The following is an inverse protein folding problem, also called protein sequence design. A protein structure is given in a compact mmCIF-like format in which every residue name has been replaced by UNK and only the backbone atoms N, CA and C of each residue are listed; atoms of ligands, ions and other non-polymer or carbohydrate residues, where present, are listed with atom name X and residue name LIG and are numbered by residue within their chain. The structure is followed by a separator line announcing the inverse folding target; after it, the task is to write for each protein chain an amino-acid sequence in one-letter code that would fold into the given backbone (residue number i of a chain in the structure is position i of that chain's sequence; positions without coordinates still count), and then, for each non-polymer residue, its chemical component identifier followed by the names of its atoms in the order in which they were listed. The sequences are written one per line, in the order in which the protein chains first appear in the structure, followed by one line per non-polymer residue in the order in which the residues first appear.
data_IF_565248573524
#
_entry.id   IF_565248573524
#
_cell.length_a   1.000
_cell.length_b   1.000
_cell.length_c   1.000
_cell.angle_alpha   90.00
_cell.angle_beta   90.00
_cell.angle_gamma   90.00
#
_symmetry.space_group_name_H-M   'P 1'
#
loop_
_entity.id
_entity.type
_entity.pdbx_description
1 polymer ?
#
# COMPACT_ATOMS: atom_id res chain seq x y z
N UNK A 1 37.03 -11.27 8.13
CA UNK A 1 37.31 -10.67 6.88
C UNK A 1 36.59 -9.67 6.41
N UNK A 2 36.74 -8.57 6.44
CA UNK A 2 35.90 -7.16 5.91
C UNK A 2 35.82 -7.37 4.64
N UNK A 3 34.91 -7.84 3.88
CA UNK A 3 34.93 -7.49 2.37
C UNK A 3 33.69 -5.71 2.57
N UNK A 4 34.92 -4.61 2.22
CA UNK A 4 34.14 -3.24 2.33
C UNK A 4 32.42 -3.18 1.81
N UNK A 5 31.56 -3.52 2.59
CA UNK A 5 30.33 -3.23 1.94
C UNK A 5 30.00 -2.17 1.18
N UNK A 6 29.67 -2.69 -0.01
CA UNK A 6 29.72 -1.18 -1.08
C UNK A 6 28.62 -0.92 -0.43
N UNK A 7 28.37 1.07 -0.59
CA UNK A 7 27.29 1.85 0.08
C UNK A 7 27.00 2.01 -0.92
N UNK A 8 25.54 2.38 -1.25
CA UNK A 8 24.78 3.37 -2.24
C UNK A 8 23.71 3.98 -1.60
N UNK A 9 23.29 4.87 -2.06
CA UNK A 9 22.71 6.03 -2.04
C UNK A 9 21.34 5.67 -2.74
N UNK A 10 20.18 4.91 -1.68
CA UNK A 10 18.75 5.09 -1.97
C UNK A 10 17.35 5.01 -1.31
N UNK A 11 16.19 5.59 -1.93
CA UNK A 11 15.32 5.77 -1.04
C UNK A 11 14.67 3.99 -0.19
N UNK A 12 14.59 4.58 0.71
CA UNK A 12 14.25 3.53 2.12
C UNK A 12 12.97 3.47 1.90
N UNK A 13 12.09 2.44 1.15
CA UNK A 13 10.42 2.53 0.85
C UNK A 13 10.11 1.80 2.32
N UNK A 14 10.70 1.92 3.74
CA UNK A 14 10.27 1.53 5.17
C UNK A 14 10.54 2.80 5.59
N UNK A 15 11.65 3.85 5.93
CA UNK A 15 11.60 4.52 6.52
C UNK A 15 11.24 6.21 5.54
N UNK A 16 11.25 5.46 4.26
CA UNK A 16 10.70 7.00 3.41
C UNK A 16 11.52 7.93 3.52
N UNK A 17 12.64 7.83 3.46
CA UNK A 17 14.24 8.33 3.34
C UNK A 17 15.09 7.92 2.74
N UNK A 18 15.74 8.86 1.67
CA UNK A 18 16.92 8.45 0.71
C UNK A 18 17.87 8.99 1.84
N UNK A 19 18.72 7.53 1.96
CA UNK A 19 19.87 7.10 2.75
C UNK A 19 20.95 6.23 2.32
N UNK A 20 22.00 6.26 2.89
CA UNK A 20 23.11 5.23 2.54
C UNK A 20 22.53 3.75 2.46
N UNK A 21 22.22 2.65 2.46
CA UNK A 21 22.38 1.69 1.98
C UNK A 21 23.51 0.56 2.25
N UNK A 22 23.84 -0.31 2.92
CA UNK A 22 24.86 -1.41 2.98
C UNK A 22 24.16 -2.50 2.04
N UNK A 23 24.71 -2.34 1.01
CA UNK A 23 25.00 -4.08 0.31
C UNK A 23 25.74 -5.35 0.91
N UNK A 24 24.39 -6.16 1.33
CA UNK A 24 24.77 -7.37 2.41
C UNK A 24 25.34 -8.08 1.87
N UNK A 25 24.40 -8.64 0.68
CA UNK A 25 24.62 -9.90 -0.20
C UNK A 25 23.99 -9.87 -1.63
N UNK A 26 24.95 -10.70 -2.37
CA UNK A 26 24.38 -10.73 -4.05
C UNK A 26 24.75 -12.01 -4.34
N UNK A 27 23.29 -12.49 -4.88
CA UNK A 27 23.13 -13.65 -5.14
C UNK A 27 22.43 -14.23 -6.21
N UNK A 28 22.67 -14.95 -7.34
CA UNK A 28 22.20 -15.20 -9.03
C UNK A 28 21.11 -16.39 -8.59
N UNK A 29 20.16 -16.50 -9.24
CA UNK A 29 19.40 -17.57 -9.35
C UNK A 29 18.42 -16.87 -10.64
N UNK A 30 17.23 -17.79 -10.40
CA UNK A 30 16.11 -17.52 -11.57
C UNK A 30 14.88 -16.83 -11.06
N UNK A 31 14.03 -16.17 -11.85
CA UNK A 31 12.85 -16.20 -11.76
C UNK A 31 12.06 -16.17 -12.56
N UNK A 32 10.76 -17.15 -11.89
CA UNK A 32 9.51 -17.41 -12.26
C UNK A 32 8.74 -16.76 -13.17
N UNK A 33 8.53 -17.14 -14.71
CA UNK A 33 7.20 -16.22 -14.75
C UNK A 33 6.47 -17.39 -15.53
N UNK A 34 4.94 -17.14 -15.28
CA UNK A 34 3.86 -17.86 -16.20
C UNK A 34 3.64 -16.99 -16.99
N UNK A 35 3.05 -16.92 -18.18
CA UNK A 35 2.35 -16.47 -19.10
C UNK A 35 0.96 -16.73 -19.24
N UNK A 36 0.28 -15.78 -20.57
CA UNK A 36 -1.00 -15.85 -20.48
C UNK A 36 -1.52 -17.50 -20.53
N UNK A 37 -1.05 -18.24 -21.17
CA UNK A 37 -1.45 -19.36 -21.76
C UNK A 37 -0.76 -20.61 -20.49
N UNK A 38 0.11 -20.01 -19.29
CA UNK A 38 0.25 -20.94 -18.24
C UNK A 38 1.68 -21.67 -18.89
N UNK A 39 2.35 -21.37 -19.63
CA UNK A 39 3.62 -21.60 -19.68
C UNK A 39 4.77 -20.62 -18.98
N UNK A 40 5.59 -22.00 -18.25
CA UNK A 40 6.40 -21.71 -16.94
C UNK A 40 7.79 -21.22 -18.35
N UNK A 41 8.40 -20.10 -17.73
CA UNK A 41 9.69 -19.81 -18.33
C UNK A 41 10.43 -19.40 -16.68
N UNK A 42 11.63 -19.67 -17.14
CA UNK A 42 12.87 -19.44 -16.00
C UNK A 42 13.83 -18.40 -16.76
N UNK A 43 14.39 -17.52 -15.64
CA UNK A 43 15.18 -16.67 -16.59
C UNK A 43 15.76 -15.99 -15.03
N UNK A 44 17.28 -16.19 -16.00
CA UNK A 44 18.45 -15.74 -14.38
C UNK A 44 18.45 -14.22 -14.32
N UNK A 45 18.16 -14.00 -13.08
CA UNK A 45 17.94 -12.99 -12.17
C UNK A 45 19.40 -13.02 -10.95
N UNK A 46 19.85 -11.84 -10.85
CA UNK A 46 20.30 -11.10 -9.57
C UNK A 46 19.61 -10.76 -8.67
N UNK A 47 20.01 -11.24 -7.31
CA UNK A 47 19.09 -10.50 -6.25
C UNK A 47 20.11 -9.89 -5.05
N UNK A 48 19.81 -8.78 -5.11
CA UNK A 48 20.64 -7.61 -4.16
C UNK A 48 20.16 -7.37 -3.14
N UNK A 49 20.43 -7.78 -1.85
CA UNK A 49 19.87 -7.66 -0.58
C UNK A 49 20.79 -6.41 -0.14
N UNK A 50 19.81 -5.63 0.31
CA UNK A 50 20.45 -3.94 1.28
C UNK A 50 19.80 -3.92 2.69
N UNK A 51 20.88 -3.34 3.44
CA UNK A 51 20.17 -2.79 4.53
C UNK A 51 20.23 -1.26 4.91
N UNK A 52 19.07 -0.74 4.69
CA UNK A 52 19.26 0.38 5.43
C UNK A 52 19.97 1.27 6.63
N UNK A 53 20.67 2.01 6.50
CA UNK A 53 21.63 2.39 7.44
C UNK A 53 20.99 3.78 8.51
N UNK A 54 20.02 3.70 8.31
CA UNK A 54 18.98 4.89 8.64
C UNK A 54 17.96 3.90 9.57
N UNK A 55 17.23 2.85 8.99
CA UNK A 55 16.27 1.82 9.72
C UNK A 55 16.71 0.52 9.69
N UNK A 56 17.75 0.40 9.83
CA UNK A 56 18.44 -0.90 9.26
C UNK A 56 17.77 -2.22 9.07
N UNK A 57 16.73 -1.90 8.51
CA UNK A 57 15.99 -2.84 7.76
C UNK A 57 16.41 -3.57 6.23
N UNK A 58 16.47 -4.29 5.98
CA UNK A 58 16.51 -4.80 4.50
C UNK A 58 15.41 -4.56 3.56
N UNK A 59 16.01 -4.55 2.33
CA UNK A 59 15.24 -4.83 0.77
C UNK A 59 15.94 -5.54 0.05
N UNK A 60 14.93 -6.32 -0.58
CA UNK A 60 15.46 -7.10 -1.39
C UNK A 60 15.29 -6.40 -3.14
N UNK A 61 16.07 -6.48 -4.05
CA UNK A 61 16.01 -5.49 -5.75
C UNK A 61 16.56 -7.42 -6.35
N UNK A 62 15.55 -7.41 -7.30
CA UNK A 62 15.85 -8.14 -8.36
C UNK A 62 15.91 -7.63 -9.74
N UNK A 63 17.09 -8.25 -10.42
CA UNK A 63 17.54 -7.50 -11.95
C UNK A 63 17.39 -8.92 -12.81
N UNK A 64 16.62 -8.81 -13.70
CA UNK A 64 16.83 -9.83 -15.04
C UNK A 64 16.38 -9.50 -16.03
N UNK A 65 16.65 -9.41 -17.11
CA UNK A 65 15.83 -8.90 -18.38
C UNK A 65 14.60 -9.30 -18.72
N UNK A 66 13.24 -9.65 -17.98
CA UNK A 66 12.08 -9.13 -17.68
C UNK A 66 11.65 -7.96 -16.85
N UNK A 67 12.83 -7.52 -16.46
CA UNK A 67 12.36 -6.14 -15.41
C UNK A 67 12.29 -5.06 -16.10
N UNK A 68 11.88 -4.14 -15.71
CA UNK A 68 12.24 -2.39 -16.28
C UNK A 68 12.62 -1.79 -15.33
N UNK A 69 14.28 -1.90 -15.37
CA UNK A 69 14.47 -1.21 -13.90
C UNK A 69 14.59 0.38 -13.77
N UNK A 70 13.58 0.59 -12.81
CA UNK A 70 13.86 1.90 -11.88
C UNK A 70 14.94 2.33 -10.92
N UNK A 71 16.37 1.10 -11.17
CA UNK A 71 17.17 1.18 -10.59
C UNK A 71 18.61 0.58 -11.26
N UNK A 72 19.64 0.32 -10.44
CA UNK A 72 20.85 -0.36 -11.75
C UNK A 72 20.54 -1.66 -10.88
N UNK A 73 20.49 -1.54 -10.14
CA UNK A 73 20.28 -3.20 -8.82
C UNK A 73 18.41 -3.96 -9.52
N UNK A 74 17.77 -3.24 -10.60
CA UNK A 74 16.31 -4.15 -11.36
C UNK A 74 15.15 -3.20 -10.23
N UNK A 75 14.05 -3.81 -9.82
CA UNK A 75 13.15 -3.96 -9.05
C UNK A 75 13.05 -4.12 -7.97
N UNK A 76 12.51 -3.61 -7.54
CA UNK A 76 12.36 -3.99 -5.42
C UNK A 76 11.49 -4.87 -4.96
N UNK A 77 11.68 -6.19 -5.11
CA UNK A 77 10.74 -6.42 -4.80
C UNK A 77 10.47 -7.23 -3.00
N UNK A 78 11.49 -6.76 -2.58
CA UNK A 78 11.10 -6.18 -0.84
C UNK A 78 11.55 -5.47 -0.15
N UNK A 79 10.55 -4.38 0.86
CA UNK A 79 9.45 -4.93 1.18
C UNK A 79 8.59 -4.46 -0.39
N UNK A 80 7.47 -5.37 -0.44
CA UNK A 80 6.30 -5.24 -1.78
C UNK A 80 6.43 -3.45 -1.77
N UNK A 81 6.50 -2.83 -2.71
CA UNK A 81 5.99 -1.65 -3.36
C UNK A 81 4.65 -1.15 -2.18
N UNK A 82 4.59 0.31 -1.84
CA UNK A 82 3.41 0.91 -1.38
C UNK A 82 2.41 0.56 -1.86
N UNK A 83 1.30 -0.25 -1.25
CA UNK A 83 -0.17 -0.17 -1.49
C UNK A 83 -0.04 0.68 -2.74
N UNK A 84 -0.79 -0.15 -4.03
CA UNK A 84 -1.22 0.31 -5.30
C UNK A 84 -2.48 0.88 -4.74
N UNK A 85 -2.20 2.17 -4.98
CA UNK A 85 -3.39 3.21 -4.74
C UNK A 85 -4.14 4.38 -5.84
N UNK A 86 -3.57 3.42 -7.48
CA UNK A 86 -4.22 3.86 -8.58
C UNK A 86 -5.90 4.06 -8.79
N UNK A 87 -6.21 4.89 -9.53
CA UNK A 87 -7.70 5.12 -9.35
C UNK A 87 -8.11 6.21 -8.26
N UNK A 88 -7.33 6.43 -7.19
CA UNK A 88 -7.44 6.96 -6.09
C UNK A 88 -7.40 8.80 -6.41
N UNK A 89 -8.26 10.18 -5.95
CA UNK A 89 -7.78 11.32 -6.12
C UNK A 89 -6.85 11.30 -5.23
N UNK A 90 -6.38 12.73 -5.76
CA UNK A 90 -4.89 13.19 -5.42
C UNK A 90 -4.97 13.07 -3.76
N UNK A 91 -5.57 13.69 -2.76
CA UNK A 91 -6.13 14.02 -1.92
C UNK A 91 -6.50 12.61 -0.86
N UNK A 92 -6.68 11.66 -1.60
CA UNK A 92 -7.07 9.93 -0.89
C UNK A 92 -5.64 9.70 -0.98
N UNK A 93 -4.90 9.72 -1.98
CA UNK A 93 -3.67 9.08 -1.75
C UNK A 93 -2.46 9.88 -1.37
N UNK A 94 -3.03 11.38 -1.29
CA UNK A 94 -1.54 11.87 0.10
C UNK A 94 -2.22 11.35 1.62
N UNK A 95 -3.00 11.22 1.55
CA UNK A 95 -3.63 10.94 3.11
C UNK A 95 -3.61 9.49 3.17
N UNK A 96 -3.13 8.67 2.27
CA UNK A 96 -2.71 7.24 2.57
C UNK A 96 -1.45 7.29 2.52
N UNK A 97 -0.50 7.98 1.83
CA UNK A 97 0.94 7.75 2.14
C UNK A 97 1.54 8.45 3.51
N UNK A 98 0.76 9.77 3.81
CA UNK A 98 1.02 10.08 4.91
C UNK A 98 0.88 9.30 6.45
N UNK A 99 -0.05 8.40 5.80
CA UNK A 99 -0.41 7.51 6.99
C UNK A 99 0.65 6.57 6.89
N UNK A 100 1.28 5.73 5.94
CA UNK A 100 1.90 4.53 5.71
C UNK A 100 3.72 5.28 6.30
N UNK A 101 3.79 6.36 6.17
CA UNK A 101 5.22 7.59 6.60
C UNK A 101 5.28 7.12 8.10
N UNK A 102 4.24 7.24 8.72
CA UNK A 102 4.65 7.47 10.08
C UNK A 102 4.16 6.06 10.90
N UNK A 103 3.90 4.74 9.87
CA UNK A 103 3.50 3.85 10.71
C UNK A 103 4.47 3.22 11.74
N UNK A 104 5.49 3.34 11.06
CA UNK A 104 6.63 2.54 11.54
C UNK A 104 7.27 3.54 12.82
N UNK A 105 7.28 4.85 12.89
CA UNK A 105 7.18 5.50 13.84
C UNK A 105 6.57 6.48 14.98
N UNK A 106 5.15 6.03 14.54
CA UNK A 106 4.27 6.32 16.11
C UNK A 106 2.59 5.24 15.59
N UNK A 107 2.78 4.73 16.37
CA UNK A 107 1.30 3.92 16.26
C UNK A 107 0.15 4.78 16.70
N UNK A 108 0.63 6.03 17.24
CA UNK A 108 -0.73 6.95 17.56
C UNK A 108 -0.12 7.85 16.34
N UNK A 109 -0.38 8.49 15.93
CA UNK A 109 0.00 9.22 14.89
C UNK A 109 -0.54 8.28 13.50
N UNK A 110 -0.24 7.13 13.60
CA UNK A 110 -0.85 6.07 12.59
C UNK A 110 -2.44 5.72 12.73
N UNK A 111 -2.98 5.80 13.99
CA UNK A 111 -4.13 5.39 14.26
C UNK A 111 -5.30 7.20 14.21
N UNK A 112 -4.35 8.47 14.01
CA UNK A 112 -4.96 9.27 14.03
C UNK A 112 -4.89 9.60 12.42
N UNK A 113 -4.01 9.11 11.73
CA UNK A 113 -4.30 9.50 10.33
C UNK A 113 -4.64 8.31 9.52
N UNK A 114 -4.55 7.43 10.56
CA UNK A 114 -5.55 6.44 9.70
C UNK A 114 -7.04 6.75 9.19
N UNK A 115 -7.85 7.34 10.41
CA UNK A 115 -8.97 8.40 10.54
C UNK A 115 -9.28 9.66 9.49
N UNK A 116 -7.92 10.23 8.88
CA UNK A 116 -7.83 10.99 8.34
C UNK A 116 -8.00 10.31 6.04
N UNK A 117 -7.33 9.33 6.73
CA UNK A 117 -7.66 8.75 5.05
C UNK A 117 -9.40 8.18 4.91
N UNK A 118 -9.88 7.92 6.09
CA UNK A 118 -11.68 7.68 5.93
C UNK A 118 -12.06 9.11 5.61
N UNK A 119 -11.81 9.92 6.48
CA UNK A 119 -11.79 11.44 6.19
C UNK A 119 -11.83 11.89 4.38
N UNK A 120 -11.00 11.44 3.91
CA UNK A 120 -10.43 12.09 2.56
C UNK A 120 -11.10 10.91 1.54
N UNK A 121 -11.81 9.62 1.89
CA UNK A 121 -12.18 8.69 1.38
C UNK A 121 -13.90 9.25 1.22
N UNK A 122 -14.28 9.74 2.03
CA UNK A 122 -16.20 9.77 2.65
C UNK A 122 -15.76 11.46 1.93
N UNK A 123 -14.96 12.32 1.94
CA UNK A 123 -15.30 13.60 0.90
C UNK A 123 -14.85 13.34 -0.73
N UNK A 124 -14.49 12.58 -1.03
CA UNK A 124 -14.53 12.22 -2.45
C UNK A 124 -15.91 11.31 -2.80
N UNK A 125 -16.23 10.41 -2.32
CA UNK A 125 -17.63 9.48 -2.46
C UNK A 125 -18.77 9.96 -1.92
N UNK A 126 -18.91 10.76 -0.78
CA UNK A 126 -20.01 10.93 -0.12
C UNK A 126 -19.35 13.06 0.43
N UNK A 127 -19.33 13.35 -0.50
CA UNK A 127 -19.42 14.96 -0.49
C UNK A 127 -19.82 15.60 0.53
N UNK A 128 -21.41 15.27 0.26
CA UNK A 128 -22.40 16.18 0.79
C UNK A 128 -22.50 15.53 2.40
N UNK A 129 -22.35 14.95 2.86
CA UNK A 129 -21.99 14.00 4.30
C UNK A 129 -21.24 14.36 5.36
N UNK A 130 -21.26 15.42 6.14
CA UNK A 130 -19.78 15.72 6.87
C UNK A 130 -19.61 14.93 8.11
N UNK A 131 -20.80 14.22 8.69
CA UNK A 131 -20.69 13.11 9.92
C UNK A 131 -19.57 11.82 8.95
N UNK A 132 -18.91 11.31 9.08
CA UNK A 132 -17.66 10.35 8.70
C UNK A 132 -18.65 9.17 9.07
N UNK A 133 -19.08 8.60 10.20
CA UNK A 133 -19.98 7.13 10.70
C UNK A 133 -21.63 7.69 9.79
N UNK A 134 -22.14 8.75 9.39
CA UNK A 134 -23.00 8.97 8.69
C UNK A 134 -23.00 8.54 7.30
N UNK A 135 -21.60 9.24 6.71
CA UNK A 135 -20.85 8.49 5.19
C UNK A 135 -20.80 7.57 4.91
N UNK A 136 -19.84 6.27 6.07
CA UNK A 136 -19.82 5.31 5.95
C UNK A 136 -21.22 4.24 5.78
N UNK A 137 -22.04 4.79 6.55
CA UNK A 137 -23.46 3.86 6.27
C UNK A 137 -23.44 4.29 4.98
N UNK A 138 -23.93 5.68 4.48
CA UNK A 138 -24.12 5.71 3.02
C UNK A 138 -23.43 5.47 2.17
N UNK A 139 -22.19 4.65 1.74
CA UNK A 139 -21.37 3.98 1.04
C UNK A 139 -21.73 2.79 1.58
N UNK A 140 -22.03 1.95 2.54
CA UNK A 140 -22.73 0.72 3.02
C UNK A 140 -23.60 0.02 2.25
N UNK A 141 -25.31 1.39 2.22
CA UNK A 141 -26.58 1.09 1.92
C UNK A 141 -26.51 1.35 0.06
N UNK A 142 -25.43 2.18 -0.12
CA UNK A 142 -25.78 2.21 -1.97
C UNK A 142 -24.77 0.65 -2.26
N UNK A 143 -24.56 0.22 -1.60
CA UNK A 143 -23.71 -1.23 -2.09
C UNK A 143 -21.73 -0.91 -2.14
N UNK A 144 -21.66 0.48 -2.11
CA UNK A 144 -20.19 0.80 -2.63
C UNK A 144 -18.80 -0.18 -1.93
N UNK A 145 -19.50 -0.08 -0.10
CA UNK A 145 -18.80 -1.01 0.08
C UNK A 145 -19.94 -2.19 0.87
N UNK A 146 -19.22 -3.49 1.24
CA UNK A 146 -20.12 -4.48 2.15
C UNK A 146 -20.16 -3.44 3.46
N UNK A 147 -21.50 -4.01 4.30
CA UNK A 147 -21.35 -3.55 5.97
C UNK A 147 -19.99 -3.83 6.77
N UNK A 148 -19.40 -5.16 6.38
CA UNK A 148 -18.64 -5.73 7.49
C UNK A 148 -17.36 -4.51 7.05
N UNK A 149 -17.07 -4.28 5.91
CA UNK A 149 -15.86 -2.69 5.57
C UNK A 149 -16.36 -1.32 5.96
N UNK A 150 -17.45 -1.37 6.14
CA UNK A 150 -18.10 0.04 6.99
C UNK A 150 -18.12 -0.05 8.92
N UNK A 151 -18.42 -1.40 8.55
CA UNK A 151 -18.30 -1.80 10.45
C UNK A 151 -16.61 -1.85 10.90
N UNK A 152 -15.38 -2.05 10.04
CA UNK A 152 -14.55 -1.57 10.72
C UNK A 152 -13.78 -0.86 10.14
N UNK A 153 -14.27 0.18 9.11
CA UNK A 153 -13.82 1.85 8.69
C UNK A 153 -14.69 2.60 10.54
N UNK A 154 -15.90 2.37 10.78
CA UNK A 154 -16.56 2.68 12.26
C UNK A 154 -15.35 2.34 13.58
N UNK A 155 -15.32 1.27 13.70
CA UNK A 155 -14.11 0.99 14.53
C UNK A 155 -12.74 1.75 14.45
N UNK A 156 -12.21 1.68 12.80
CA UNK A 156 -10.89 2.44 12.75
C UNK A 156 -11.01 3.91 13.16
N UNK A 157 -12.23 4.53 12.85
CA UNK A 157 -12.81 6.00 13.33
C UNK A 157 -12.48 6.44 14.67
N UNK A 158 -13.82 5.07 15.86
CA UNK A 158 -13.76 5.58 17.15
C UNK A 158 -12.53 5.01 17.65
N UNK A 159 -11.15 4.23 17.07
CA UNK A 159 -10.00 4.17 17.50
C UNK A 159 -9.00 5.42 17.45
N UNK A 160 -9.07 5.87 16.05
CA UNK A 160 -8.50 6.88 16.17
C UNK A 160 -8.91 8.16 16.37
N UNK A 161 -9.84 8.83 17.17
CA UNK A 161 -10.89 9.28 18.28
C UNK A 161 -9.95 9.30 19.38
N UNK A 162 -9.95 7.82 20.12
CA UNK A 162 -9.31 7.53 20.95
C UNK A 162 -8.05 7.88 21.08
N UNK A 163 -7.51 7.74 20.16
CA UNK A 163 -5.58 7.87 19.98
C UNK A 163 -5.46 9.10 19.92
N UNK A 164 -6.05 10.35 19.90
CA UNK A 164 -5.64 11.64 19.85
C UNK A 164 -6.36 12.37 20.97
N UNK A 165 -7.49 11.61 21.56
CA UNK A 165 -7.58 12.48 23.13
C UNK A 165 -7.15 11.61 24.09
N UNK A 166 -7.07 10.41 24.45
CA UNK A 166 -6.97 9.41 25.53
C UNK A 166 -5.56 9.60 25.62
N UNK A 167 -4.74 10.30 26.66
CA UNK A 167 -3.76 9.99 26.79
C UNK A 167 -2.63 9.01 27.74
N UNK A 168 -3.99 8.08 27.96
CA UNK A 168 -3.02 6.38 28.46
C UNK A 168 -4.24 5.19 27.26
N UNK A 169 -4.00 5.85 26.47
CA UNK A 169 -4.71 4.59 25.38
C UNK A 169 -3.67 3.88 25.16
N UNK A 170 -3.21 2.52 25.18
CA UNK A 170 -2.32 1.61 24.81
C UNK A 170 -2.54 1.01 23.50
N UNK A 171 -1.68 1.43 22.67
CA UNK A 171 -1.94 0.77 21.06
C UNK A 171 -0.47 -0.17 21.09
N UNK A 172 -1.01 -1.49 20.45
CA UNK A 172 0.10 -2.28 20.26
C UNK A 172 0.45 -2.12 18.78
N UNK A 173 1.46 -2.75 18.28
CA UNK A 173 1.36 -3.14 16.85
C UNK A 173 0.52 -4.10 16.28
N UNK A 174 -0.70 -4.69 16.93
CA UNK A 174 -1.67 -5.74 16.23
C UNK A 174 -2.38 -4.61 15.99
N UNK A 175 -3.01 -3.57 16.88
CA UNK A 175 -3.77 -2.33 16.46
C UNK A 175 -3.62 -2.29 15.18
N UNK A 176 -1.88 -1.90 14.99
CA UNK A 176 -1.64 -0.99 13.79
C UNK A 176 -1.98 -1.81 12.41
N UNK A 177 -1.24 -3.42 12.55
CA UNK A 177 -1.73 -4.17 11.55
C UNK A 177 -3.12 -4.54 10.85
N UNK A 178 -4.17 -4.16 11.95
CA UNK A 178 -5.47 -4.30 11.85
C UNK A 178 -5.81 -3.37 11.16
N UNK A 179 -5.66 -1.96 11.21
CA UNK A 179 -6.10 -0.71 10.95
C UNK A 179 -5.46 -1.13 9.21
N UNK A 180 -4.27 -0.78 9.33
CA UNK A 180 -3.66 -0.87 7.97
C UNK A 180 -4.21 -2.40 6.99
N UNK A 181 -4.38 -3.65 7.53
CA UNK A 181 -4.81 -4.44 6.70
C UNK A 181 -6.57 -3.78 6.05
N UNK A 182 -7.39 -3.39 7.23
CA UNK A 182 -8.94 -2.86 6.66
C UNK A 182 -8.73 -1.66 5.79
N UNK A 183 -7.29 -0.29 6.11
CA UNK A 183 -7.46 0.27 5.04
C UNK A 183 -7.26 0.04 3.94
N UNK A 184 -6.26 -0.76 3.48
CA UNK A 184 -5.92 -1.49 2.49
C UNK A 184 -6.76 -2.27 1.73
N UNK A 185 -7.53 -2.96 2.43
CA UNK A 185 -8.95 -3.52 1.23
C UNK A 185 -10.40 -3.14 0.91
N UNK A 186 -9.91 -1.35 2.19
CA UNK A 186 -11.55 -0.24 1.65
C UNK A 186 -10.42 0.50 0.43
N UNK A 187 -9.64 0.84 0.37
CA UNK A 187 -8.55 1.31 -0.52
C UNK A 187 -9.16 0.56 -2.14
N UNK A 188 -8.41 -0.67 -1.43
CA UNK A 188 -8.39 -1.75 -3.11
C UNK A 188 -10.11 -1.43 -3.47
N UNK A 189 -10.89 -1.72 -2.69
CA UNK A 189 -12.06 -2.24 -3.00
C UNK A 189 -13.20 -0.90 -4.07
N UNK A 190 -12.24 0.17 -3.23
CA UNK A 190 -13.33 1.73 -3.76
C UNK A 190 -12.57 2.10 -5.10
N UNK A 191 -11.33 1.97 -5.43
CA UNK A 191 -10.42 2.85 -6.19
C UNK A 191 -9.72 1.41 -7.07
N UNK A 192 -8.57 0.96 -6.55
CA UNK A 192 -8.00 0.14 -6.86
C UNK A 192 -8.66 -1.18 -7.97
N UNK A 193 -8.90 -2.22 -7.41
CA UNK A 193 -9.90 -3.03 -7.79
C UNK A 193 -10.77 -2.67 -9.13
N UNK A 194 -11.72 -1.50 -9.14
CA UNK A 194 -12.39 -0.67 -10.08
C UNK A 194 -10.87 -0.51 -11.38
N UNK A 195 -10.60 0.20 -11.12
CA UNK A 195 -9.72 0.51 -12.09
C UNK A 195 -8.40 -0.45 -12.58
N UNK A 196 -8.10 -1.60 -11.87
CA UNK A 196 -7.49 -2.87 -12.45
C UNK A 196 -8.53 -3.54 -13.16
N UNK A 197 -10.12 -3.34 -12.78
CA UNK A 197 -10.83 -3.92 -13.87
C UNK A 197 -11.17 -3.47 -14.92
N UNK A 198 -11.14 -2.20 -14.57
CA UNK A 198 -11.09 -1.15 -16.21
C UNK A 198 -9.87 -1.57 -17.36
N UNK A 199 -9.02 -1.42 -16.92
CA UNK A 199 -7.60 -1.52 -17.12
C UNK A 199 -7.76 -3.65 -18.08
N UNK A 200 -8.40 -3.69 -17.58
CA UNK A 200 -8.24 -5.43 -17.90
C UNK A 200 -9.64 -5.74 -18.45
N UNK A 201 -10.41 -4.73 -18.75
CA UNK A 201 -11.61 -4.88 -19.85
C UNK A 201 -10.64 -4.59 -21.38
N UNK A 202 -10.10 -3.11 -20.84
CA UNK A 202 -9.37 -2.81 -22.28
C UNK A 202 -8.40 -3.99 -23.09
N UNK A 203 -7.63 -4.42 -21.96
CA UNK A 203 -6.61 -5.34 -22.54
C UNK A 203 -7.13 -6.32 -23.11
N UNK A 204 -8.82 -6.63 -23.01
CA UNK A 204 -9.57 -8.05 -23.80
C UNK A 204 -10.49 -6.86 -24.76
N UNK A 205 -10.49 -5.77 -25.35
CA UNK A 205 -11.25 -5.25 -26.11
C UNK A 205 -12.77 -5.22 -25.84
N UNK A 206 -13.27 -4.86 -24.28
CA UNK A 206 -14.10 -4.99 -24.23
C UNK A 206 -15.09 -3.59 -23.85
N UNK A 207 -14.93 -2.50 -24.97
CA UNK A 207 -15.51 -1.46 -24.75
C UNK A 207 -16.95 -1.61 -25.04
N UNK A 208 -17.33 -1.34 -24.01
CA UNK A 208 -19.12 -0.89 -23.47
C UNK A 208 -20.22 -2.16 -24.35
N UNK A 209 -20.52 -2.52 -22.92
CA UNK A 209 -22.12 -2.08 -22.32
C UNK A 209 -22.61 -3.08 -21.36
N UNK A 210 -22.04 -2.25 -20.03
CA UNK A 210 -22.80 -2.94 -19.25
C UNK A 210 -23.30 -1.36 -18.75
N UNK A 211 -24.12 -0.71 -19.36
CA UNK A 211 -25.17 -0.14 -17.87
C UNK A 211 -26.01 -0.92 -17.08
N UNK A 212 -24.69 -1.11 -16.19
CA UNK A 212 -25.63 -1.56 -14.94
C UNK A 212 -27.05 -0.68 -14.23
N UNK A 213 -28.27 -0.38 -14.86
CA UNK A 213 -29.45 0.07 -14.46
C UNK A 213 -29.55 -1.14 -13.73
N UNK A 214 -29.79 -1.02 -11.88
CA UNK A 214 -30.58 -0.88 -10.86
C UNK A 214 -30.43 -1.16 -9.72
#
# INVERSE_FOLDING_TARGET
MNETRRKKFLSCHRCDTATVHSLLCRADSDVERCDAEGYKSYEPATYSIFQCDGCTRISVYIWSAFHSPLSEFGEQDYPPGFLDIRGAPAAVSLAYQQAEHVKSRSKVAYAVLARKVLDAIVKDRCAEERNLSRALNVLATRGEIPSLLAEAANHIRLFGNAAAHEANMHITEIHVQMIDKFLAVLVDHLYTAPTALKEFKVLLDMDGDEQVDV
#
